data_IF_464048258136
#
_entry.id   IF_464048258136
#
_cell.length_a   1.000
_cell.length_b   1.000
_cell.length_c   1.000
_cell.angle_alpha   90.00
_cell.angle_beta   90.00
_cell.angle_gamma   90.00
#
_symmetry.space_group_name_H-M   'P 1'
#
loop_
_entity.id
_entity.type
_entity.pdbx_description
1 polymer ?
#
# COMPACT_ATOMS: atom_id res chain seq x y z
N UNK A 1 -3.52 -11.48 -26.00
CA UNK A 1 -2.61 -11.70 -26.12
C UNK A 1 -1.23 -12.06 -25.17
N UNK A 2 -1.25 -13.18 -24.70
CA UNK A 2 -0.43 -13.69 -23.75
C UNK A 2 1.12 -13.93 -24.55
N UNK A 3 2.67 -13.16 -24.40
CA UNK A 3 3.55 -13.92 -24.40
C UNK A 3 3.42 -15.39 -23.78
N UNK A 4 2.81 -16.33 -24.83
CA UNK A 4 2.80 -17.72 -24.15
C UNK A 4 3.66 -18.53 -24.12
N UNK A 5 5.08 -17.98 -24.53
CA UNK A 5 6.41 -18.49 -24.67
C UNK A 5 7.64 -17.95 -24.37
N UNK A 6 8.56 -17.92 -23.91
CA UNK A 6 9.67 -17.38 -23.99
C UNK A 6 11.29 -18.40 -24.78
N UNK A 7 11.84 -17.39 -25.21
CA UNK A 7 13.05 -17.47 -25.13
C UNK A 7 13.89 -17.20 -24.40
N UNK A 8 14.61 -18.60 -24.29
CA UNK A 8 15.63 -18.79 -23.06
C UNK A 8 17.24 -19.40 -24.18
N UNK A 9 18.25 -18.27 -23.69
CA UNK A 9 19.41 -18.13 -24.87
C UNK A 9 20.13 -19.69 -24.34
N UNK A 10 21.22 -19.85 -25.08
CA UNK A 10 21.70 -21.22 -25.55
C UNK A 10 22.71 -21.17 -25.24
N UNK A 11 24.10 -22.02 -24.09
CA UNK A 11 25.74 -21.63 -25.29
C UNK A 11 26.58 -21.56 -25.90
N UNK A 12 25.49 -21.87 -26.75
CA UNK A 12 25.85 -21.79 -28.38
C UNK A 12 25.24 -20.97 -29.25
N UNK A 13 24.73 -20.16 -28.23
CA UNK A 13 24.22 -18.41 -29.17
C UNK A 13 22.47 -18.96 -29.67
N UNK A 14 22.35 -20.37 -29.67
CA UNK A 14 20.70 -20.66 -29.81
C UNK A 14 19.87 -20.42 -29.03
N UNK A 15 18.39 -20.19 -29.51
CA UNK A 15 17.11 -20.62 -27.82
C UNK A 15 16.86 -21.69 -28.18
N UNK A 16 16.37 -21.98 -27.06
CA UNK A 16 15.01 -22.80 -26.64
C UNK A 16 13.70 -22.27 -26.27
N UNK A 17 12.86 -22.50 -27.15
CA UNK A 17 11.34 -22.04 -26.12
C UNK A 17 10.61 -22.50 -25.51
N UNK A 18 10.15 -21.84 -24.59
CA UNK A 18 9.75 -22.67 -23.61
C UNK A 18 8.11 -22.20 -23.34
N UNK A 19 7.45 -22.83 -23.20
CA UNK A 19 5.90 -22.54 -23.05
C UNK A 19 5.61 -22.10 -21.42
N UNK A 20 5.58 -21.14 -21.50
CA UNK A 20 4.93 -19.66 -20.25
C UNK A 20 3.76 -20.04 -19.69
N UNK A 21 2.23 -20.44 -20.28
CA UNK A 21 1.25 -20.60 -20.02
C UNK A 21 1.28 -21.11 -18.72
N UNK A 22 1.07 -22.44 -18.27
CA UNK A 22 1.46 -23.15 -16.97
C UNK A 22 1.84 -22.41 -15.85
N UNK A 23 1.22 -21.16 -15.35
CA UNK A 23 1.50 -20.85 -13.92
C UNK A 23 1.83 -21.38 -12.56
N UNK A 24 0.81 -22.29 -11.71
CA UNK A 24 0.80 -23.67 -11.17
C UNK A 24 1.44 -24.64 -12.00
N UNK A 25 2.44 -25.56 -11.56
CA UNK A 25 2.83 -26.66 -11.93
C UNK A 25 1.89 -27.83 -10.74
N UNK A 26 0.50 -27.84 -12.06
CA UNK A 26 -0.41 -28.77 -11.83
C UNK A 26 0.11 -30.26 -11.99
N UNK A 27 -0.16 -31.58 -11.09
CA UNK A 27 0.21 -32.46 -11.40
C UNK A 27 0.06 -33.13 -13.32
N UNK A 28 -1.38 -32.87 -13.43
CA UNK A 28 -1.84 -33.25 -14.66
C UNK A 28 -1.64 -32.34 -15.67
N UNK A 29 -0.70 -31.40 -16.07
CA UNK A 29 -0.06 -30.75 -16.85
C UNK A 29 1.09 -31.45 -17.84
N UNK A 30 1.06 -31.57 -18.83
CA UNK A 30 2.09 -32.69 -19.84
C UNK A 30 3.65 -32.02 -19.07
N UNK A 31 4.67 -33.21 -18.87
CA UNK A 31 6.14 -32.92 -19.22
C UNK A 31 6.60 -31.99 -20.13
N UNK A 32 6.23 -31.96 -21.17
CA UNK A 32 6.60 -31.26 -21.66
C UNK A 32 6.01 -29.88 -21.96
N UNK A 33 7.42 -28.92 -22.09
CA UNK A 33 7.43 -27.33 -22.05
C UNK A 33 8.16 -27.22 -22.86
N UNK A 34 8.56 -27.25 -23.95
CA UNK A 34 10.14 -27.05 -24.94
C UNK A 34 9.42 -27.21 -26.20
N UNK A 35 9.10 -26.29 -26.88
CA UNK A 35 9.14 -26.58 -28.81
C UNK A 35 10.56 -28.01 -28.98
N UNK A 36 9.69 -28.84 -29.53
CA UNK A 36 10.73 -29.81 -30.38
C UNK A 36 10.00 -29.11 -32.00
N UNK A 37 11.02 -30.15 -33.39
CA UNK A 37 10.37 -30.10 -34.31
C UNK A 37 10.06 -31.30 -34.98
N UNK A 38 9.42 -31.44 -34.70
CA UNK A 38 8.94 -33.20 -35.59
C UNK A 38 9.05 -33.68 -37.10
N UNK A 39 9.56 -34.99 -37.22
CA UNK A 39 9.76 -35.23 -38.90
C UNK A 39 9.36 -34.15 -39.86
N UNK A 40 7.75 -33.52 -39.96
CA UNK A 40 7.33 -33.04 -41.01
C UNK A 40 7.39 -31.25 -40.66
N UNK A 41 8.57 -30.97 -39.69
CA UNK A 41 8.83 -29.68 -39.36
C UNK A 41 8.11 -29.26 -38.62
N UNK A 42 7.03 -29.47 -38.35
CA UNK A 42 5.80 -28.62 -37.18
C UNK A 42 6.11 -28.58 -35.81
N UNK A 43 6.13 -27.90 -35.02
CA UNK A 43 6.71 -27.31 -33.54
C UNK A 43 5.04 -27.88 -32.82
N UNK A 44 5.69 -28.44 -32.15
CA UNK A 44 4.94 -29.23 -30.48
C UNK A 44 5.67 -29.13 -29.60
N UNK A 45 4.94 -29.00 -27.87
CA UNK A 45 5.73 -29.57 -27.18
C UNK A 45 5.86 -30.96 -27.07
N UNK A 46 7.14 -30.86 -26.68
CA UNK A 46 8.01 -32.63 -26.98
C UNK A 46 9.10 -32.45 -26.22
N UNK A 47 9.62 -31.68 -25.51
CA UNK A 47 10.60 -31.80 -24.63
C UNK A 47 10.19 -31.30 -23.04
N UNK A 48 10.94 -31.74 -22.03
CA UNK A 48 10.52 -31.15 -20.67
C UNK A 48 11.82 -30.60 -20.15
N UNK A 49 13.35 -30.57 -20.75
CA UNK A 49 13.94 -29.71 -20.83
C UNK A 49 14.46 -28.77 -21.43
N UNK A 50 15.51 -27.20 -21.70
CA UNK A 50 15.85 -27.27 -22.53
C UNK A 50 17.18 -27.83 -23.14
N UNK A 51 17.46 -29.05 -22.31
CA UNK A 51 18.84 -29.55 -23.27
C UNK A 51 17.97 -30.32 -24.30
N UNK A 52 16.84 -31.04 -24.26
CA UNK A 52 16.25 -32.18 -25.02
C UNK A 52 15.22 -31.54 -25.85
N UNK A 53 15.05 -29.89 -25.99
CA UNK A 53 14.47 -28.96 -27.08
C UNK A 53 15.18 -28.69 -28.86
N UNK A 54 13.83 -28.68 -29.53
CA UNK A 54 14.93 -27.99 -30.55
C UNK A 54 15.64 -26.51 -30.06
N UNK A 55 16.43 -26.55 -31.23
CA UNK A 55 17.25 -25.22 -31.39
C UNK A 55 17.27 -24.31 -32.17
N UNK A 56 16.48 -23.17 -31.63
CA UNK A 56 15.90 -22.20 -33.23
C UNK A 56 17.17 -20.59 -32.95
N UNK A 57 17.78 -20.58 -34.18
CA UNK A 57 18.28 -19.31 -34.28
C UNK A 57 17.17 -18.00 -33.94
N UNK A 58 17.72 -16.99 -33.95
CA UNK A 58 16.77 -15.68 -33.61
C UNK A 58 17.59 -14.65 -34.86
N UNK A 59 16.74 -13.76 -35.95
CA UNK A 59 16.92 -12.96 -36.70
C UNK A 59 15.77 -11.59 -36.49
N UNK A 60 16.28 -10.64 -36.63
CA UNK A 60 15.47 -9.64 -35.95
C UNK A 60 15.74 -8.44 -37.51
N UNK A 61 14.28 -9.15 -37.99
CA UNK A 61 13.60 -8.51 -39.35
C UNK A 61 13.45 -7.36 -38.82
N UNK A 62 12.90 -6.68 -37.87
CA UNK A 62 12.71 -4.81 -37.68
C UNK A 62 12.55 -4.72 -36.10
N UNK A 63 13.61 -4.00 -36.11
CA UNK A 63 13.77 -3.23 -34.12
C UNK A 63 12.51 -1.80 -34.40
N UNK A 64 11.49 -2.58 -33.14
CA UNK A 64 10.51 -1.83 -33.06
C UNK A 64 11.09 -0.20 -32.58
N UNK A 65 11.89 -0.41 -31.48
CA UNK A 65 12.23 0.80 -31.32
C UNK A 65 13.12 1.78 -32.08
N UNK A 66 13.82 1.13 -32.97
CA UNK A 66 14.50 1.88 -34.29
C UNK A 66 13.25 2.77 -35.04
N UNK A 67 12.16 1.87 -35.15
CA UNK A 67 11.14 2.29 -36.10
C UNK A 67 10.44 3.44 -35.75
N UNK A 68 10.09 3.29 -33.90
CA UNK A 68 9.60 4.56 -33.73
C UNK A 68 10.40 5.81 -33.72
N UNK A 69 11.64 5.66 -33.22
CA UNK A 69 12.65 6.10 -33.33
C UNK A 69 12.76 7.69 -34.99
N UNK A 70 12.74 7.09 -35.89
CA UNK A 70 12.70 7.44 -37.26
C UNK A 70 11.50 7.90 -37.26
N UNK A 71 9.79 7.62 -36.97
CA UNK A 71 8.64 7.80 -37.31
C UNK A 71 8.84 9.06 -36.31
N UNK A 72 9.38 9.14 -35.27
CA UNK A 72 9.31 10.60 -34.27
C UNK A 72 10.44 11.88 -34.59
N UNK A 73 11.47 11.48 -35.41
CA UNK A 73 12.32 12.57 -35.57
C UNK A 73 11.75 13.48 -36.25
N UNK A 74 10.92 13.28 -37.37
CA UNK A 74 10.30 14.34 -38.30
C UNK A 74 8.98 14.95 -38.09
N UNK A 75 8.72 14.62 -36.28
CA UNK A 75 7.03 15.04 -36.04
C UNK A 75 7.00 16.02 -35.38
N UNK A 76 6.20 16.73 -35.41
CA UNK A 76 6.15 18.03 -34.29
C UNK A 76 6.28 17.65 -32.91
N UNK A 77 5.35 16.50 -32.51
CA UNK A 77 5.11 15.86 -31.63
C UNK A 77 5.13 14.27 -31.31
N UNK A 78 6.02 13.89 -30.68
CA UNK A 78 5.66 12.27 -30.27
C UNK A 78 5.01 11.85 -29.37
N UNK A 79 3.72 10.66 -29.55
CA UNK A 79 2.73 10.37 -28.09
C UNK A 79 3.22 8.96 -28.20
N UNK A 80 3.99 8.29 -27.19
CA UNK A 80 4.69 7.55 -26.57
C UNK A 80 3.66 6.33 -25.57
N UNK A 81 2.72 5.39 -26.13
CA UNK A 81 2.18 4.99 -25.04
C UNK A 81 2.60 3.45 -24.28
N UNK A 82 2.47 3.46 -22.84
CA UNK A 82 3.59 2.75 -22.17
C UNK A 82 2.89 2.20 -21.14
N UNK A 83 2.86 1.25 -20.49
CA UNK A 83 2.30 1.31 -18.59
C UNK A 83 2.07 -0.58 -18.97
N UNK A 84 1.12 -0.77 -18.35
CA UNK A 84 0.98 -2.19 -18.03
C UNK A 84 -0.02 -2.95 -18.98
N UNK A 85 -0.08 -4.07 -19.39
CA UNK A 85 -1.37 -4.43 -19.62
C UNK A 85 -1.40 -5.70 -18.98
N UNK A 86 -2.67 -6.47 -18.86
CA UNK A 86 -3.25 -6.98 -17.92
C UNK A 86 -3.13 -8.30 -18.21
N UNK A 87 -2.74 -8.69 -18.94
CA UNK A 87 -2.73 -10.21 -19.86
C UNK A 87 -1.10 -10.89 -20.00
N UNK A 88 0.00 -9.30 -19.45
CA UNK A 88 0.88 -9.52 -19.40
C UNK A 88 1.65 -9.69 -18.39
N UNK A 89 1.66 -8.42 -17.79
CA UNK A 89 2.69 -7.63 -16.50
C UNK A 89 1.76 -6.77 -15.45
N UNK A 90 0.60 -7.19 -15.55
CA UNK A 90 -0.28 -6.48 -14.83
C UNK A 90 -1.43 -7.42 -14.43
N UNK A 91 -1.58 -9.44 -13.87
CA UNK A 91 -2.64 -9.87 -14.52
C UNK A 91 -3.14 -10.40 -12.74
N UNK A 92 -4.06 -10.74 -12.93
CA UNK A 92 -4.98 -11.62 -12.19
C UNK A 92 -3.48 -12.65 -11.28
N UNK A 93 -3.50 -12.92 -10.18
CA UNK A 93 -2.67 -14.29 -9.77
C UNK A 93 -1.60 -13.78 -9.50
N UNK A 94 -0.67 -12.72 -10.72
CA UNK A 94 0.55 -12.99 -10.67
C UNK A 94 1.05 -11.44 -10.20
N UNK A 95 1.58 -11.11 -8.16
CA UNK A 95 1.95 -10.04 -8.63
C UNK A 95 3.14 -9.63 -9.31
N UNK A 96 2.93 -8.05 -9.55
CA UNK A 96 4.36 -7.40 -9.93
C UNK A 96 5.49 -7.81 -8.95
N UNK A 97 7.04 -8.46 -8.97
CA UNK A 97 7.76 -8.14 -8.41
C UNK A 97 8.55 -6.52 -8.59
N UNK A 98 8.14 -5.24 -9.08
CA UNK A 98 8.79 -4.34 -9.27
C UNK A 98 7.19 -3.37 -9.57
N UNK A 99 7.74 -2.12 -9.16
CA UNK A 99 6.50 -0.73 -9.62
C UNK A 99 7.81 -0.21 -10.88
N UNK A 100 8.75 -0.32 -11.19
CA UNK A 100 9.45 0.28 -12.71
C UNK A 100 8.40 0.38 -13.74
N UNK A 101 8.57 1.04 -14.59
CA UNK A 101 8.00 0.66 -15.92
C UNK A 101 9.18 -0.41 -16.46
N UNK A 102 8.18 -1.60 -17.70
CA UNK A 102 9.03 -2.29 -18.06
C UNK A 102 10.49 -1.86 -18.45
N UNK A 103 11.72 -2.22 -18.40
CA UNK A 103 12.87 -1.71 -18.74
C UNK A 103 13.06 -1.78 -20.54
N UNK A 104 12.30 -2.49 -21.10
CA UNK A 104 12.07 -2.22 -22.78
C UNK A 104 11.07 -0.86 -23.00
N UNK A 105 10.30 -0.43 -22.24
CA UNK A 105 9.37 0.53 -22.99
C UNK A 105 9.94 1.47 -22.05
N UNK A 106 10.67 1.94 -20.82
CA UNK A 106 11.39 2.58 -20.46
C UNK A 106 12.77 3.27 -21.67
N UNK A 107 13.42 2.58 -22.29
CA UNK A 107 14.15 2.83 -23.18
C UNK A 107 13.79 3.14 -24.59
N UNK A 108 12.56 2.47 -24.69
CA UNK A 108 11.44 2.85 -26.27
C UNK A 108 11.28 4.51 -25.81
N UNK A 109 10.90 5.01 -24.62
CA UNK A 109 10.66 6.16 -23.98
C UNK A 109 12.19 7.33 -24.30
N UNK A 110 12.78 7.16 -23.82
CA UNK A 110 14.32 7.24 -23.97
C UNK A 110 14.48 7.66 -25.53
N UNK A 111 14.67 6.83 -26.13
CA UNK A 111 14.71 6.51 -27.54
C UNK A 111 14.05 7.58 -28.48
N UNK A 112 13.13 7.34 -28.23
CA UNK A 112 12.16 8.44 -28.82
C UNK A 112 12.47 9.96 -28.21
N UNK A 113 12.57 10.33 -26.93
CA UNK A 113 12.49 11.66 -26.44
C UNK A 113 13.84 11.76 -26.82
N UNK A 114 14.98 11.26 -27.09
CA UNK A 114 16.60 11.46 -27.63
C UNK A 114 16.11 12.18 -29.17
N UNK A 115 15.43 11.57 -29.94
CA UNK A 115 15.17 12.19 -31.34
C UNK A 115 14.34 13.03 -31.52
N UNK A 116 13.34 12.95 -30.50
CA UNK A 116 12.16 14.31 -30.85
C UNK A 116 12.13 14.58 -29.07
N UNK A 117 12.39 16.27 -28.88
CA UNK A 117 12.50 16.96 -27.69
C UNK A 117 10.44 16.98 -27.19
N UNK A 118 9.84 17.16 -28.30
CA UNK A 118 8.34 17.53 -27.99
C UNK A 118 7.43 15.69 -27.64
N UNK A 119 8.42 14.92 -26.99
CA UNK A 119 7.78 13.68 -26.20
C UNK A 119 6.49 13.88 -25.81
N UNK A 120 5.31 13.29 -25.74
CA UNK A 120 4.55 12.95 -24.68
C UNK A 120 4.20 11.94 -24.28
N UNK A 121 4.39 11.14 -23.15
CA UNK A 121 4.28 9.73 -22.50
C UNK A 121 2.81 9.79 -21.75
N UNK A 122 2.33 8.63 -22.54
CA UNK A 122 0.80 8.44 -22.25
C UNK A 122 0.80 6.86 -21.42
N UNK A 123 0.53 7.37 -20.23
CA UNK A 123 1.04 5.94 -19.18
C UNK A 123 -0.82 5.26 -18.84
N UNK A 124 -0.36 3.71 -19.49
CA UNK A 124 -1.55 3.14 -19.58
C UNK A 124 -1.69 2.07 -17.97
N UNK A 125 -1.89 2.16 -16.93
CA UNK A 125 -1.80 1.10 -16.01
C UNK A 125 -2.76 1.40 -14.87
N UNK A 126 -3.51 0.40 -14.44
CA UNK A 126 -4.42 0.59 -13.24
C UNK A 126 -3.28 0.73 -11.95
N UNK A 127 -2.10 0.44 -11.47
CA UNK A 127 -1.35 0.65 -10.43
C UNK A 127 -0.16 1.33 -10.13
N UNK A 128 -0.08 1.97 -9.00
CA UNK A 128 0.89 2.56 -8.63
C UNK A 128 2.66 2.42 -9.71
N UNK A 129 3.19 2.80 -10.68
CA UNK A 129 4.27 2.57 -11.35
C UNK A 129 5.40 3.62 -11.55
N UNK A 130 6.64 3.27 -10.82
CA UNK A 130 7.57 4.85 -10.81
C UNK A 130 8.55 4.72 -11.97
N UNK A 131 7.95 5.97 -12.63
CA UNK A 131 8.23 6.81 -13.55
C UNK A 131 9.17 8.18 -13.49
N UNK A 132 10.37 7.78 -12.86
CA UNK A 132 10.98 8.98 -12.06
C UNK A 132 12.17 9.57 -13.42
N UNK A 133 12.86 8.98 -14.89
CA UNK A 133 12.99 8.95 -15.33
C UNK A 133 12.22 10.52 -16.52
N UNK A 134 11.62 9.61 -17.09
CA UNK A 134 10.29 10.20 -17.13
C UNK A 134 9.95 11.37 -17.39
N UNK A 135 9.66 11.50 -16.17
CA UNK A 135 8.93 12.57 -14.69
C UNK A 135 10.28 13.69 -15.13
N UNK A 136 11.36 14.09 -14.70
CA UNK A 136 12.54 14.41 -15.11
C UNK A 136 12.61 14.92 -16.37
N UNK A 137 12.61 14.07 -17.51
CA UNK A 137 13.23 14.34 -18.92
C UNK A 137 11.74 14.30 -20.06
N UNK A 138 10.45 14.06 -19.59
CA UNK A 138 9.93 14.56 -20.93
C UNK A 138 8.67 15.50 -20.03
N UNK A 139 8.43 16.43 -20.83
CA UNK A 139 7.70 17.78 -21.64
C UNK A 139 6.06 17.40 -20.56
N UNK A 140 5.46 16.18 -20.96
CA UNK A 140 4.21 15.95 -20.38
C UNK A 140 3.73 14.19 -20.12
N UNK A 141 3.40 13.85 -18.98
CA UNK A 141 3.00 12.08 -19.22
C UNK A 141 1.16 12.40 -18.30
N UNK A 142 0.54 11.81 -19.68
CA UNK A 142 -0.82 11.55 -19.41
C UNK A 142 -0.96 9.90 -18.75
N UNK A 143 -1.90 10.05 -17.88
CA UNK A 143 -1.70 8.83 -17.33
C UNK A 143 -3.84 8.68 -17.17
N UNK A 144 -3.77 7.45 -17.81
CA UNK A 144 -5.53 6.30 -17.32
C UNK A 144 -5.00 5.34 -16.96
N UNK A 145 -5.97 4.95 -16.58
CA UNK A 145 -5.94 3.53 -16.28
C UNK A 145 -6.73 2.79 -17.67
N UNK A 146 -7.13 1.86 -17.81
CA UNK A 146 -7.54 0.55 -18.74
C UNK A 146 -9.00 1.29 -18.65
N UNK A 147 -9.54 2.01 -19.36
CA UNK A 147 -10.62 2.67 -19.63
C UNK A 147 -11.88 2.23 -20.63
N UNK A 148 -11.36 0.90 -20.67
CA UNK A 148 -12.51 0.22 -21.13
C UNK A 148 -12.31 0.47 -22.76
N UNK A 149 -13.83 0.48 -23.52
CA UNK A 149 -13.66 0.39 -24.84
C UNK A 149 -13.18 1.86 -25.55
N UNK A 150 -13.57 2.62 -24.76
CA UNK A 150 -13.81 4.14 -25.33
C UNK A 150 -11.98 4.58 -24.74
N UNK A 151 -11.23 3.95 -24.62
CA UNK A 151 -9.89 4.46 -24.02
C UNK A 151 -9.21 5.29 -24.80
N UNK A 152 -9.24 4.75 -26.59
CA UNK A 152 -8.58 5.83 -27.48
C UNK A 152 -9.06 7.13 -27.64
N UNK A 153 -10.92 7.12 -27.37
CA UNK A 153 -10.96 8.11 -27.88
C UNK A 153 -11.17 9.45 -26.58
N UNK A 154 -11.06 8.90 -25.07
CA UNK A 154 -10.83 9.42 -24.39
C UNK A 154 -9.47 10.01 -23.55
N UNK A 155 -8.82 9.21 -24.37
CA UNK A 155 -6.97 9.61 -24.16
C UNK A 155 -6.95 10.70 -25.33
N UNK A 156 -7.61 10.79 -26.71
CA UNK A 156 -7.51 11.62 -27.70
C UNK A 156 -8.29 12.90 -27.15
N UNK A 157 -9.31 12.86 -26.54
CA UNK A 157 -9.86 14.27 -26.52
C UNK A 157 -9.19 14.86 -25.20
N UNK A 158 -8.38 14.14 -24.25
CA UNK A 158 -7.52 14.82 -23.19
C UNK A 158 -6.63 15.30 -23.77
N UNK A 159 -5.29 14.91 -24.44
CA UNK A 159 -4.81 15.16 -25.71
C UNK A 159 -4.54 16.54 -26.67
N UNK A 160 -5.79 16.70 -26.76
CA UNK A 160 -6.25 17.62 -27.77
C UNK A 160 -6.51 18.84 -27.25
N UNK A 161 -7.06 18.18 -25.80
CA UNK A 161 -8.11 19.53 -25.48
C UNK A 161 -9.23 19.50 -25.44
N UNK A 162 -10.04 18.87 -25.89
CA UNK A 162 -11.54 18.59 -26.18
C UNK A 162 -11.96 18.53 -24.51
N UNK A 163 -11.15 17.54 -23.48
CA UNK A 163 -11.39 17.73 -22.29
C UNK A 163 -10.14 18.04 -21.58
N UNK A 164 -10.74 18.99 -20.91
CA UNK A 164 -9.26 19.09 -20.08
C UNK A 164 -9.61 18.05 -18.48
N UNK A 165 -8.46 17.49 -18.21
CA UNK A 165 -7.95 16.35 -17.03
C UNK A 165 -8.50 16.79 -16.09
N UNK A 166 -9.15 16.15 -15.61
CA UNK A 166 -9.83 16.41 -13.96
C UNK A 166 -9.94 15.18 -13.40
N UNK A 167 -8.69 14.13 -13.30
CA UNK A 167 -8.57 13.28 -12.57
C UNK A 167 -7.65 13.01 -11.46
N UNK A 168 -7.81 12.32 -10.46
CA UNK A 168 -7.09 12.62 -9.18
C UNK A 168 -6.48 11.19 -8.52
N UNK A 169 -5.46 11.08 -8.27
CA UNK A 169 -4.82 9.52 -8.34
C UNK A 169 -5.52 8.94 -6.93
N UNK A 170 -5.86 7.88 -7.15
CA UNK A 170 -6.59 7.00 -5.84
C UNK A 170 -5.17 6.60 -4.67
N UNK A 171 -4.54 6.53 -5.39
CA UNK A 171 -3.31 5.78 -4.99
C UNK A 171 -1.66 6.77 -4.50
N UNK A 172 -0.63 6.60 -3.84
CA UNK A 172 0.27 7.09 -3.51
C UNK A 172 1.38 6.12 -4.53
N UNK A 173 2.02 6.87 -5.48
CA UNK A 173 2.98 6.41 -6.31
C UNK A 173 4.63 6.67 -5.59
N UNK A 174 4.90 6.12 -5.11
CA UNK A 174 6.17 5.89 -5.06
C UNK A 174 7.35 5.57 -5.69
N UNK A 175 9.01 6.49 -5.29
CA UNK A 175 9.76 6.73 -5.80
C UNK A 175 10.71 5.34 -6.12
N UNK A 176 10.43 4.67 -5.17
CA UNK A 176 11.35 2.94 -5.79
C UNK A 176 10.67 1.53 -5.13
N UNK A 177 11.44 0.60 -5.12
CA UNK A 177 10.46 -0.22 -4.49
C UNK A 177 11.10 -0.65 -3.11
N UNK A 178 12.33 0.22 -2.81
CA UNK A 178 12.88 -0.10 -1.76
C UNK A 178 12.04 0.81 -0.59
N UNK A 179 11.30 1.36 -0.72
CA UNK A 179 10.26 2.55 0.06
C UNK A 179 9.18 1.76 0.54
N UNK A 180 9.08 0.59 -0.17
CA UNK A 180 7.55 -0.64 0.29
C UNK A 180 8.59 -1.75 1.20
N UNK A 181 7.04 -2.09 1.96
CA UNK A 181 7.95 -3.30 3.41
C UNK A 181 7.46 -4.27 1.98
N UNK A 182 7.65 -5.67 2.54
CA UNK A 182 7.21 -7.28 1.86
C UNK A 182 5.82 -6.83 1.81
N UNK A 183 5.44 -7.58 0.28
CA UNK A 183 3.69 -7.41 0.38
C UNK A 183 3.04 -8.13 1.39
N UNK A 184 3.72 -8.98 1.77
CA UNK A 184 3.01 -9.61 3.36
C UNK A 184 2.83 -8.95 4.06
N UNK A 185 3.04 -7.90 4.61
CA UNK A 185 3.13 -6.57 6.01
C UNK A 185 2.43 -5.55 5.60
N UNK A 186 0.67 -6.10 6.50
CA UNK A 186 -0.08 -4.93 6.17
C UNK A 186 -0.19 -4.17 7.13
N UNK A 187 0.72 -3.72 7.84
CA UNK A 187 0.80 -2.90 8.97
C UNK A 187 1.03 -1.45 8.13
N UNK A 188 0.30 -1.01 7.80
CA UNK A 188 0.60 0.74 7.01
C UNK A 188 1.03 1.39 7.92
N UNK A 189 1.23 1.45 9.08
CA UNK A 189 0.99 2.45 10.14
C UNK A 189 2.80 2.10 10.53
N UNK A 190 3.04 1.02 11.08
CA UNK A 190 4.79 0.65 10.93
C UNK A 190 5.82 1.08 9.95
N UNK A 191 5.03 0.43 9.00
CA UNK A 191 6.03 0.86 7.36
C UNK A 191 5.49 2.05 6.65
N UNK A 192 4.90 2.38 7.39
CA UNK A 192 5.01 4.43 6.55
C UNK A 192 4.37 4.45 5.22
N UNK A 193 3.20 3.06 4.86
CA UNK A 193 2.79 3.33 4.35
C UNK A 193 1.59 4.10 3.54
N UNK A 194 0.95 4.02 2.19
CA UNK A 194 -0.30 5.43 2.30
C UNK A 194 0.14 6.40 2.49
N UNK A 195 -0.54 7.69 1.79
CA UNK A 195 -0.37 8.85 2.31
C UNK A 195 -0.97 9.07 3.73
N UNK A 196 -1.52 8.36 4.33
CA UNK A 196 -1.79 8.25 6.25
C UNK A 196 -0.08 8.03 6.88
N UNK A 197 0.84 7.35 6.11
CA UNK A 197 1.94 7.04 6.70
C UNK A 197 2.95 7.49 6.72
N UNK A 198 3.05 7.58 5.07
CA UNK A 198 4.27 7.28 4.36
C UNK A 198 4.85 8.85 4.48
N UNK A 199 6.19 9.10 5.60
CA UNK A 199 7.17 10.47 5.68
C UNK A 199 8.28 10.60 4.58
N UNK A 200 8.46 10.41 3.89
CA UNK A 200 8.96 10.00 2.00
C UNK A 200 8.20 11.53 1.18
N UNK A 201 9.09 11.62 0.29
CA UNK A 201 8.16 12.25 -0.86
C UNK A 201 7.56 11.53 -1.66
N UNK A 202 6.49 11.13 -2.21
CA UNK A 202 6.42 10.54 -2.97
C UNK A 202 6.49 11.10 -4.81
N UNK A 203 6.62 10.09 -5.38
CA UNK A 203 6.84 10.88 -6.67
C UNK A 203 5.20 11.33 -7.36
N UNK A 204 4.34 10.70 -7.09
CA UNK A 204 2.63 11.59 -7.42
C UNK A 204 2.01 10.82 -5.88
N UNK A 205 1.73 12.05 -4.77
CA UNK A 205 1.44 11.93 -4.10
C UNK A 205 -0.30 11.30 -4.25
N UNK A 206 -0.89 10.72 -2.94
CA UNK A 206 -2.68 10.43 -3.36
C UNK A 206 -3.49 11.54 -3.66
N UNK A 207 -4.25 11.82 -4.61
CA UNK A 207 -4.94 13.39 -4.68
C UNK A 207 -4.89 14.02 -6.04
N UNK A 208 -3.37 13.67 -6.16
CA UNK A 208 -2.58 14.33 -7.44
C UNK A 208 -3.73 14.46 -8.72
N UNK A 209 -3.57 15.21 -9.29
CA UNK A 209 -3.29 15.60 -10.87
C UNK A 209 -3.73 16.83 -11.27
N UNK A 210 -2.78 17.22 -12.20
CA UNK A 210 -2.96 18.22 -12.99
C UNK A 210 -4.21 19.06 -14.06
N UNK A 211 -4.26 19.75 -14.15
CA UNK A 211 -5.40 20.59 -15.24
C UNK A 211 -4.65 21.48 -16.09
N UNK A 212 -5.49 22.01 -17.45
CA UNK A 212 -5.28 22.71 -18.39
C UNK A 212 -5.36 23.96 -17.83
N UNK A 213 -6.20 24.63 -16.61
CA UNK A 213 -6.16 25.48 -16.32
C UNK A 213 -5.65 25.30 -14.43
N UNK A 214 -6.04 26.73 -13.74
CA UNK A 214 -4.95 26.73 -12.53
C UNK A 214 -6.46 27.36 -11.17
N UNK A 215 -6.91 27.01 -10.03
CA UNK A 215 -7.43 27.43 -9.38
C UNK A 215 -7.04 28.16 -7.97
N UNK A 216 -7.75 28.71 -7.77
CA UNK A 216 -7.27 29.98 -6.32
C UNK A 216 -8.51 29.37 -4.99
N UNK A 217 -7.81 28.78 -3.98
CA UNK A 217 -9.15 28.82 -3.30
C UNK A 217 -8.78 30.31 -2.00
N UNK A 218 -9.97 30.56 -1.36
CA UNK A 218 -10.50 31.59 -0.66
C UNK A 218 -9.94 30.97 1.01
N UNK A 219 -9.35 31.80 2.04
CA UNK A 219 -9.60 31.29 3.30
C UNK A 219 -10.67 30.39 4.01
N UNK A 220 -10.29 29.36 4.32
CA UNK A 220 -11.26 28.38 5.16
C UNK A 220 -12.72 29.28 5.63
N UNK A 221 -13.73 28.89 5.52
CA UNK A 221 -14.71 28.53 7.06
C UNK A 221 -15.11 27.31 7.42
N UNK A 222 -14.70 27.08 8.77
CA UNK A 222 -14.99 26.04 9.44
C UNK A 222 -16.45 26.67 10.39
N UNK A 223 -17.33 25.29 10.45
CA UNK A 223 -18.31 25.43 11.12
C UNK A 223 -18.70 24.03 12.02
N UNK A 224 -19.79 24.22 12.65
CA UNK A 224 -20.09 22.60 13.38
C UNK A 224 -20.55 21.53 12.20
N UNK A 225 -21.03 22.21 11.10
CA UNK A 225 -21.39 20.85 9.92
C UNK A 225 -20.81 20.95 8.84
N UNK A 226 -19.41 21.54 8.82
CA UNK A 226 -18.39 21.09 7.42
C UNK A 226 -17.33 22.26 7.41
N UNK A 227 -17.35 22.49 6.32
CA UNK A 227 -16.14 23.06 5.88
C UNK A 227 -16.59 24.04 4.46
N UNK A 228 -15.92 25.24 4.20
CA UNK A 228 -16.51 26.36 2.88
C UNK A 228 -15.37 26.60 2.65
N UNK A 229 -15.32 26.69 1.52
CA UNK A 229 -13.94 27.28 0.90
C UNK A 229 -14.63 27.75 -0.29
N UNK A 230 -14.02 29.23 -0.75
CA UNK A 230 -14.23 29.94 -2.42
C UNK A 230 -13.64 29.31 -3.48
N UNK A 231 -13.96 28.44 -4.55
CA UNK A 231 -12.71 28.00 -5.83
C UNK A 231 -12.82 28.64 -6.48
N UNK A 232 -11.96 29.76 -7.31
CA UNK A 232 -11.92 30.41 -8.44
C UNK A 232 -10.93 29.55 -9.69
N UNK A 233 -11.48 29.64 -10.59
CA UNK A 233 -10.57 29.28 -11.73
C UNK A 233 -10.12 30.32 -12.03
N UNK A 234 -9.19 30.43 -12.15
CA UNK A 234 -7.76 31.86 -12.52
C UNK A 234 -7.25 31.12 -14.01
N UNK A 235 -7.32 30.49 -14.88
CA UNK A 235 -6.88 29.97 -16.13
C UNK A 235 -8.01 30.47 -16.87
N UNK A 236 -7.64 30.35 -18.28
CA UNK A 236 -8.11 30.91 -19.63
C UNK A 236 -9.23 29.55 -20.17
N UNK A 237 -9.26 28.06 -19.58
CA UNK A 237 -9.76 27.16 -20.24
C UNK A 237 -11.22 26.93 -18.85
N UNK A 238 -12.51 25.91 -19.45
CA UNK A 238 -12.54 25.41 -18.39
C UNK A 238 -12.62 24.16 -17.73
N UNK A 239 -12.47 24.07 -16.29
CA UNK A 239 -12.06 23.01 -15.84
C UNK A 239 -12.57 22.61 -14.70
N UNK A 240 -12.32 21.33 -14.23
CA UNK A 240 -13.31 20.65 -13.07
C UNK A 240 -11.97 20.66 -11.87
N UNK A 241 -12.09 21.31 -10.67
CA UNK A 241 -11.21 20.95 -9.60
C UNK A 241 -11.82 20.16 -8.57
N UNK A 242 -11.23 19.17 -8.32
CA UNK A 242 -11.51 18.22 -7.36
C UNK A 242 -10.91 18.54 -5.96
N UNK A 243 -11.60 19.74 -4.62
CA UNK A 243 -11.62 20.11 -3.54
C UNK A 243 -11.26 19.04 -2.54
N UNK A 244 -10.28 18.86 -1.72
CA UNK A 244 -10.15 17.25 -0.63
C UNK A 244 -9.90 18.35 0.66
N UNK A 245 -10.78 17.89 1.29
CA UNK A 245 -10.82 17.95 2.72
C UNK A 245 -9.91 16.73 3.49
N UNK A 246 -9.10 17.00 4.32
CA UNK A 246 -8.31 16.14 5.47
C UNK A 246 -8.54 16.63 6.80
N UNK A 247 -7.88 16.29 7.74
CA UNK A 247 -7.84 15.79 9.23
C UNK A 247 -7.02 15.37 9.52
N UNK A 248 -6.17 16.36 10.72
CA UNK A 248 -5.12 15.79 11.59
C UNK A 248 -5.09 15.83 12.92
N UNK A 249 -5.13 14.56 14.04
CA UNK A 249 -5.07 14.69 15.14
C UNK A 249 -3.90 14.50 15.55
N UNK A 250 -3.44 15.88 16.23
CA UNK A 250 -1.94 15.85 16.36
C UNK A 250 -1.51 15.07 18.14
N UNK A 251 -2.55 14.78 18.96
CA UNK A 251 -1.75 14.20 19.70
C UNK A 251 -3.06 13.02 20.59
N UNK A 252 -2.24 11.59 20.36
CA UNK A 252 -3.16 10.81 20.64
C UNK A 252 -2.44 9.48 21.04
N UNK A 253 -3.01 8.79 21.69
CA UNK A 253 -2.36 7.48 22.58
C UNK A 253 -1.50 6.64 20.91
N UNK A 254 -2.77 6.77 20.09
CA UNK A 254 -2.48 5.11 18.73
C UNK A 254 -2.00 6.46 18.05
N UNK A 255 -1.13 5.83 17.15
CA UNK A 255 -0.85 6.36 16.09
C UNK A 255 -1.63 7.24 15.66
N UNK A 256 -1.35 8.05 14.69
CA UNK A 256 -2.43 8.71 14.00
C UNK A 256 -1.63 9.05 12.58
N UNK A 257 -2.63 8.95 11.67
CA UNK A 257 -2.41 9.24 10.32
C UNK A 257 -1.69 10.61 9.92
N UNK A 258 -0.68 11.32 9.19
CA UNK A 258 -0.28 12.14 8.83
C UNK A 258 -1.43 13.24 8.71
N UNK A 259 -2.44 12.45 7.87
CA UNK A 259 -3.72 12.92 7.59
C UNK A 259 -4.72 12.13 6.77
N UNK A 260 -6.13 12.28 6.99
CA UNK A 260 -7.08 11.46 6.50
C UNK A 260 -8.05 12.18 6.18
N UNK A 261 -8.24 11.71 4.46
CA UNK A 261 -9.69 12.38 3.76
C UNK A 261 -10.58 12.42 4.60
N UNK A 262 -11.67 12.71 4.81
CA UNK A 262 -13.04 13.12 5.34
C UNK A 262 -13.69 13.28 4.44
N UNK A 263 -13.40 14.26 2.89
CA UNK A 263 -14.15 14.32 2.01
C UNK A 263 -13.94 14.57 0.95
N UNK A 264 -14.60 15.07 -0.13
CA UNK A 264 -14.04 15.86 -1.74
C UNK A 264 -15.00 16.25 -2.12
N UNK A 265 -15.18 17.03 -3.06
CA UNK A 265 -15.89 18.34 -3.66
C UNK A 265 -15.39 18.30 -5.03
N UNK A 266 -16.17 17.97 -5.97
CA UNK A 266 -15.94 18.53 -7.67
C UNK A 266 -16.68 19.42 -7.86
N UNK A 267 -16.03 20.68 -8.46
CA UNK A 267 -16.74 21.91 -8.88
C UNK A 267 -16.44 21.93 -9.97
N UNK A 268 -17.23 22.04 -11.20
CA UNK A 268 -16.91 22.81 -12.41
C UNK A 268 -16.70 24.17 -12.60
N UNK A 269 -15.84 24.92 -13.33
CA UNK A 269 -15.85 26.22 -13.53
C UNK A 269 -15.21 26.52 -14.95
N UNK A 270 -16.44 27.57 -15.02
CA UNK A 270 -15.72 28.61 -16.81
C UNK A 270 -14.58 29.53 -16.21
N UNK A 271 -13.62 29.84 -16.76
CA UNK A 271 -12.96 30.89 -16.58
C UNK A 271 -12.94 32.21 -16.04
N UNK A 272 -12.62 32.71 -14.76
CA UNK A 272 -12.40 33.69 -14.12
C UNK A 272 -13.97 33.37 -12.75
N UNK A 273 -14.60 32.09 -12.96
CA UNK A 273 -16.01 31.78 -12.15
C UNK A 273 -15.40 31.48 -11.24
N UNK A 274 -15.95 32.08 -9.65
CA UNK A 274 -16.07 31.52 -8.28
C UNK A 274 -16.94 30.76 -8.21
N UNK A 275 -16.53 29.46 -7.19
CA UNK A 275 -18.22 28.77 -6.77
C UNK A 275 -17.99 28.58 -5.17
N UNK A 276 -18.27 28.64 -4.67
CA UNK A 276 -18.55 28.21 -2.84
C UNK A 276 -18.88 26.81 -2.68
N UNK A 277 -17.70 25.82 -2.68
CA UNK A 277 -17.90 24.58 -1.85
C UNK A 277 -17.89 24.33 -0.63
N UNK A 278 -19.01 23.47 -0.51
CA UNK A 278 -19.12 22.99 0.88
C UNK A 278 -18.89 21.31 1.43
N UNK A 279 -17.77 21.04 1.99
CA UNK A 279 -17.46 19.61 2.39
C UNK A 279 -17.99 19.05 3.77
N UNK A 280 -18.98 18.44 4.13
CA UNK A 280 -19.62 17.91 5.28
C UNK A 280 -18.53 17.47 6.53
N UNK A 281 -18.54 17.96 7.75
CA UNK A 281 -17.27 17.11 8.67
C UNK A 281 -18.37 16.79 9.87
N UNK A 282 -18.77 15.80 10.04
CA UNK A 282 -19.48 15.53 11.72
C UNK A 282 -18.92 14.92 12.34
N UNK A 283 -19.03 15.30 13.56
CA UNK A 283 -17.87 14.56 14.77
C UNK A 283 -18.01 12.94 14.78
N UNK A 284 -18.47 12.17 14.07
CA UNK A 284 -18.76 11.23 13.94
C UNK A 284 -16.99 10.17 12.78
N UNK A 285 -17.13 11.91 11.86
CA UNK A 285 -16.18 11.24 10.79
C UNK A 285 -14.99 11.95 11.30
N UNK A 286 -14.45 12.30 12.39
CA UNK A 286 -13.41 12.18 13.84
C UNK A 286 -13.21 10.75 14.06
N UNK A 287 -13.84 9.73 14.13
CA UNK A 287 -13.84 8.51 14.76
C UNK A 287 -12.74 7.57 14.26
N UNK A 288 -12.03 7.13 15.15
CA UNK A 288 -11.29 5.89 15.23
C UNK A 288 -11.34 4.70 16.26
N UNK A 289 -10.53 3.28 15.32
CA UNK A 289 -11.09 2.61 16.57
C UNK A 289 -9.94 2.22 17.70
N UNK A 290 -10.28 2.54 18.89
CA UNK A 290 -10.33 2.62 19.90
C UNK A 290 -9.21 1.24 20.59
N UNK A 291 -8.30 0.17 20.34
CA UNK A 291 -8.04 -0.89 20.84
C UNK A 291 -8.16 -1.44 22.16
N UNK A 292 -8.14 -0.26 22.61
CA UNK A 292 -7.97 -0.26 24.69
C UNK A 292 -9.06 -0.82 25.03
N UNK A 293 -10.73 -0.40 24.25
CA UNK A 293 -11.87 -0.37 24.54
C UNK A 293 -12.82 -1.41 23.98
N UNK A 294 -11.96 -1.07 22.51
CA UNK A 294 -12.44 -2.25 21.76
C UNK A 294 -13.94 -1.68 20.57
N UNK A 295 -13.75 -0.69 20.88
CA UNK A 295 -14.88 0.41 19.97
C UNK A 295 -14.28 1.53 19.49
N UNK A 296 -15.25 2.43 18.72
CA UNK A 296 -14.65 3.71 17.94
C UNK A 296 -14.89 4.46 19.11
N UNK A 297 -13.58 5.91 18.97
CA UNK A 297 -13.48 6.57 19.86
C UNK A 297 -13.62 8.31 18.80
N UNK A 298 -14.45 9.11 19.47
CA UNK A 298 -13.75 10.52 18.64
C UNK A 298 -13.21 10.84 20.22
N UNK A 299 -11.75 11.41 19.83
CA UNK A 299 -11.09 11.69 20.84
C UNK A 299 -11.48 13.50 21.18
N UNK A 300 -10.69 13.70 22.41
CA UNK A 300 -10.39 15.55 22.68
C UNK A 300 -9.32 15.57 22.28
N UNK A 301 -9.48 16.39 21.31
CA UNK A 301 -7.64 16.98 21.00
C UNK A 301 -8.08 18.38 20.39
N UNK A 302 -7.27 19.06 19.75
CA UNK A 302 -7.19 20.30 18.79
C UNK A 302 -6.49 19.17 17.26
N UNK A 303 -8.02 19.60 16.40
CA UNK A 303 -7.81 19.16 14.56
C UNK A 303 -7.14 20.05 14.14
N UNK A 304 -6.21 19.84 12.98
CA UNK A 304 -5.79 20.15 11.77
C UNK A 304 -7.11 20.04 11.02
N UNK A 305 -7.73 20.78 10.36
CA UNK A 305 -8.55 21.00 9.29
C UNK A 305 -7.61 21.74 7.86
N UNK A 306 -7.88 20.40 6.85
CA UNK A 306 -6.19 20.86 5.90
C UNK A 306 -7.32 20.55 4.65
N UNK A 307 -7.46 21.53 3.38
CA UNK A 307 -7.95 21.89 2.12
C UNK A 307 -7.11 21.94 1.01
N UNK A 308 -7.05 21.18 0.56
CA UNK A 308 -6.07 20.86 -1.05
C UNK A 308 -6.58 20.40 -2.06
N UNK A 309 -5.85 20.67 -2.89
CA UNK A 309 -5.90 19.80 -4.47
C UNK A 309 -5.36 18.22 -4.45
N UNK A 310 -4.37 18.47 -3.12
CA UNK A 310 -3.67 16.64 -3.17
C UNK A 310 -3.44 16.47 -1.71
N UNK A 311 -2.83 15.62 -1.35
CA UNK A 311 -2.63 14.85 -0.32
C UNK A 311 -1.47 16.24 0.33
N UNK A 312 -0.76 16.40 -0.67
CA UNK A 312 0.65 17.02 -0.73
C UNK A 312 0.41 18.94 -1.08
N UNK A 313 -0.82 19.27 -2.08
CA UNK A 313 -0.85 20.80 -2.29
C UNK A 313 -1.90 21.07 -1.14
N UNK A 314 -1.79 21.36 -0.17
CA UNK A 314 -2.70 21.72 1.11
C UNK A 314 -2.65 23.12 0.94
N UNK A 315 -3.42 23.80 0.52
CA UNK A 315 -3.77 25.35 0.14
C UNK A 315 -4.47 26.17 1.48
N UNK A 316 -5.00 25.53 2.31
CA UNK A 316 -5.77 26.36 3.26
C UNK A 316 -5.69 25.59 4.85
N UNK A 317 -5.24 25.69 5.79
CA UNK A 317 -5.60 25.07 6.89
C UNK A 317 -6.41 26.00 8.16
N UNK A 318 -7.05 25.18 9.35
CA UNK A 318 -7.88 25.64 9.84
C UNK A 318 -7.44 24.37 10.92
N UNK A 319 -7.88 24.74 12.52
CA UNK A 319 -8.00 24.34 13.52
C UNK A 319 -9.81 24.02 14.23
N UNK A 320 -9.82 23.21 14.43
CA UNK A 320 -10.98 22.94 15.04
C UNK A 320 -10.81 21.91 16.80
N UNK A 321 -10.92 22.70 17.59
CA UNK A 321 -10.94 21.71 18.97
C UNK A 321 -12.23 21.36 19.16
N UNK A 322 -12.27 19.84 19.41
CA UNK A 322 -13.04 18.79 19.61
C UNK A 322 -13.02 18.37 21.23
N UNK A 323 -14.30 18.26 21.71
CA UNK A 323 -14.79 18.00 22.82
C UNK A 323 -15.32 16.44 22.55
N UNK A 324 -14.34 15.54 22.57
CA UNK A 324 -14.66 14.18 22.63
C UNK A 324 -13.94 13.26 23.83
N UNK A 325 -13.96 12.07 23.44
CA UNK A 325 -13.72 11.10 25.15
C UNK A 325 -12.00 11.20 25.12
N UNK A 326 -11.56 10.95 26.81
CA UNK A 326 -10.13 10.47 26.79
C UNK A 326 -10.15 9.18 26.81
N UNK A 327 -8.81 8.41 25.81
CA UNK A 327 -8.90 7.33 26.25
C UNK A 327 -7.87 7.18 27.56
N UNK A 328 -8.93 5.91 28.24
CA UNK A 328 -8.21 6.01 29.80
C UNK A 328 -6.95 4.87 29.44
N UNK A 329 -6.19 4.46 30.70
CA UNK A 329 -4.89 3.87 31.02
C UNK A 329 -5.78 2.67 30.55
N UNK A 330 -4.43 1.83 30.08
CA UNK A 330 -5.19 0.26 29.48
C UNK A 330 -5.10 -0.83 30.88
N UNK A 331 -6.09 -1.24 30.93
CA UNK A 331 -6.88 -2.00 32.19
C UNK A 331 -6.73 -3.89 31.61
N UNK A 332 -5.11 -3.90 32.12
CA UNK A 332 -4.70 -5.68 31.81
C UNK A 332 -5.24 -6.40 33.01
N UNK A 333 -5.91 -6.04 33.97
CA UNK A 333 -6.38 -6.38 35.39
C UNK A 333 -8.08 -7.54 34.84
N UNK A 334 -8.24 -7.23 33.29
CA UNK A 334 -9.48 -8.35 33.14
C UNK A 334 -9.09 -8.63 31.69
N UNK A 335 -9.20 -10.10 31.45
CA UNK A 335 -8.75 -10.80 30.53
C UNK A 335 -9.28 -9.63 28.73
N UNK A 336 -7.75 -9.47 28.22
CA UNK A 336 -7.79 -8.51 27.06
C UNK A 336 -7.60 -9.65 25.85
N UNK A 337 -7.96 -9.64 24.56
CA UNK A 337 -7.36 -10.18 23.63
C UNK A 337 -6.09 -9.57 22.98
N UNK A 338 -4.91 -10.37 23.32
CA UNK A 338 -3.77 -10.29 22.75
C UNK A 338 -3.23 -9.68 21.52
N UNK A 339 -4.03 -9.55 20.26
CA UNK A 339 -4.39 -8.97 19.32
C UNK A 339 -4.19 -7.72 19.41
N UNK A 340 -4.87 -7.16 20.69
CA UNK A 340 -5.05 -5.35 21.11
C UNK A 340 -3.94 -4.93 20.98
N UNK A 341 -2.41 -5.10 21.03
CA UNK A 341 -1.28 -4.69 21.69
C UNK A 341 -1.07 -3.34 20.46
N UNK A 342 -0.44 -2.58 21.27
CA UNK A 342 0.36 -1.17 20.70
C UNK A 342 1.49 -1.18 20.03
N UNK A 343 2.32 -2.15 19.77
CA UNK A 343 3.28 -2.48 19.17
C UNK A 343 4.40 -3.78 19.31
N UNK A 344 4.65 -4.09 18.22
CA UNK A 344 5.51 -5.76 18.11
C UNK A 344 6.66 -5.53 17.51
N UNK A 345 7.43 -6.99 17.41
CA UNK A 345 8.47 -7.35 16.91
C UNK A 345 8.47 -9.00 16.59
N UNK A 346 8.59 -9.10 15.27
CA UNK A 346 8.44 -10.64 14.73
C UNK A 346 7.35 -11.43 15.01
N UNK A 347 6.12 -10.76 15.74
CA UNK A 347 5.17 -11.63 15.81
C UNK A 347 4.21 -11.44 14.54
N UNK A 348 3.52 -12.11 14.59
CA UNK A 348 2.09 -12.36 13.35
C UNK A 348 0.84 -11.88 14.00
N UNK A 349 0.08 -11.75 13.67
CA UNK A 349 -1.74 -11.91 13.98
C UNK A 349 -1.92 -13.26 12.91
N UNK A 350 -2.55 -14.51 13.88
CA UNK A 350 -2.95 -15.79 13.19
C UNK A 350 -4.42 -15.99 13.85
N UNK A 351 -5.32 -16.97 13.34
CA UNK A 351 -6.38 -16.89 13.66
C UNK A 351 -6.41 -18.07 15.11
N UNK A 352 -7.28 -17.47 15.73
CA UNK A 352 -7.42 -18.64 16.82
C UNK A 352 -8.50 -19.96 16.64
N UNK A 353 -9.37 -19.64 15.77
CA UNK A 353 -10.01 -21.01 15.17
C UNK A 353 -9.63 -20.75 13.36
N UNK A 354 -10.13 -21.90 12.99
CA UNK A 354 -10.23 -22.21 11.61
C UNK A 354 -11.84 -20.97 11.15
N UNK A 355 -12.14 -20.64 11.96
CA UNK A 355 -13.67 -19.78 11.54
C UNK A 355 -13.55 -18.43 11.80
N UNK A 356 -12.68 -17.98 12.76
CA UNK A 356 -13.13 -16.44 13.31
C UNK A 356 -11.90 -16.47 14.73
N UNK A 357 -11.78 -15.30 14.85
CA UNK A 357 -10.87 -14.57 16.35
C UNK A 357 -9.36 -14.62 15.71
N UNK A 358 -9.03 -13.93 16.69
CA UNK A 358 -7.33 -13.09 16.29
C UNK A 358 -7.06 -13.79 17.22
N UNK A 359 -5.54 -14.35 17.46
CA UNK A 359 -4.49 -13.98 18.57
C UNK A 359 -3.19 -13.88 17.65
N UNK A 360 -2.07 -14.11 18.56
CA UNK A 360 -0.92 -13.25 18.40
C UNK A 360 0.10 -14.60 18.34
N UNK A 361 1.10 -15.26 17.11
CA UNK A 361 1.78 -16.18 17.38
C UNK A 361 3.26 -15.47 17.32
N UNK A 362 4.50 -16.03 17.68
CA UNK A 362 5.71 -15.76 17.67
C UNK A 362 6.19 -17.80 17.10
N UNK A 363 7.05 -16.98 16.09
CA UNK A 363 8.06 -18.44 15.50
C UNK A 363 9.23 -18.70 16.28
N UNK A 364 9.87 -17.64 16.97
CA UNK A 364 11.24 -18.00 17.54
C UNK A 364 11.10 -16.87 18.86
N UNK A 365 12.41 -17.30 19.15
CA UNK A 365 12.89 -16.52 20.83
C UNK A 365 12.92 -14.93 20.14
N UNK A 366 12.79 -13.90 21.52
CA UNK A 366 12.96 -12.59 21.44
C UNK A 366 11.93 -11.75 20.58
N UNK A 367 10.48 -12.30 20.03
CA UNK A 367 9.53 -11.47 19.83
C UNK A 367 8.66 -11.49 20.49
N UNK A 368 8.02 -10.05 19.96
CA UNK A 368 7.26 -9.47 21.70
C UNK A 368 5.98 -8.75 20.97
N UNK A 369 5.09 -8.42 21.95
CA UNK A 369 3.79 -7.74 21.51
C UNK A 369 4.29 -6.58 23.40
N UNK A 370 3.91 -5.68 22.95
CA UNK A 370 3.35 -4.08 23.78
C UNK A 370 2.27 -3.89 23.92
N UNK A 371 2.02 -3.61 25.14
CA UNK A 371 0.59 -2.55 25.29
C UNK A 371 1.18 -1.55 26.21
N UNK A 372 0.95 -0.51 25.71
CA UNK A 372 1.37 1.28 26.16
C UNK A 372 0.09 1.39 27.18
N UNK A 373 1.34 2.21 27.93
CA UNK A 373 0.30 2.86 29.38
C UNK A 373 -0.70 2.14 29.89
N UNK A 374 -0.19 0.89 30.76
CA UNK A 374 -0.82 0.14 31.60
C UNK A 374 -1.05 0.61 32.82
N UNK A 375 -2.16 0.67 33.10
CA UNK A 375 -2.48 0.91 34.86
C UNK A 375 -2.50 -0.21 35.38
N UNK A 376 -1.38 -0.52 36.47
CA UNK A 376 -1.35 -2.30 37.15
C UNK A 376 -1.76 -1.88 38.28
N UNK A 377 -2.59 -0.56 38.94
CA UNK A 377 -2.87 -0.60 40.35
C UNK A 377 -1.99 -0.55 41.27
N UNK A 378 -2.42 -1.17 42.37
CA UNK A 378 -1.59 -1.50 43.20
C UNK A 378 -0.41 -2.72 43.02
N UNK A 379 -0.34 -3.24 42.28
CA UNK A 379 0.28 -4.25 41.46
C UNK A 379 0.16 -5.44 41.20
N UNK A 380 -0.20 -5.78 39.85
CA UNK A 380 -0.55 -7.29 40.09
C UNK A 380 0.33 -8.19 40.43
N UNK A 381 0.11 -9.62 41.09
CA UNK A 381 0.71 -10.57 41.65
C UNK A 381 0.57 -12.23 40.43
N UNK A 382 -0.23 -12.31 39.60
CA UNK A 382 -0.50 -13.12 38.77
C UNK A 382 -0.68 -12.85 37.35
N UNK A 383 0.19 -13.32 36.18
CA UNK A 383 0.01 -13.15 34.94
C UNK A 383 -0.88 -14.40 34.19
N UNK A 384 -2.27 -14.77 33.45
CA UNK A 384 -2.68 -15.76 33.15
C UNK A 384 -2.81 -15.26 31.20
N UNK A 385 -2.29 -16.13 30.52
CA UNK A 385 -2.41 -16.02 29.41
C UNK A 385 -3.53 -17.54 28.90
N UNK A 386 -3.95 -17.16 28.00
CA UNK A 386 -5.17 -18.58 26.88
C UNK A 386 -4.18 -18.67 25.92
N UNK A 387 -2.85 -19.87 25.94
CA UNK A 387 -2.19 -19.81 24.98
C UNK A 387 -2.02 -21.64 24.61
N UNK A 388 -1.66 -21.53 23.19
CA UNK A 388 -1.36 -23.04 22.34
C UNK A 388 0.57 -23.00 22.07
N UNK A 389 1.53 -24.04 22.23
CA UNK A 389 2.45 -24.29 21.33
C UNK A 389 2.34 -25.54 20.97
N UNK A 390 3.10 -26.00 19.64
CA UNK A 390 3.46 -26.99 19.41
C UNK A 390 4.66 -27.75 20.66
N UNK A 391 5.24 -27.06 20.76
CA UNK A 391 6.34 -27.61 21.92
C UNK A 391 6.28 -26.97 23.22
N UNK A 392 7.02 -26.84 24.28
CA UNK A 392 6.79 -26.11 25.61
C UNK A 392 7.16 -24.96 25.43
N UNK A 393 7.06 -23.94 25.46
CA UNK A 393 7.46 -22.34 25.11
C UNK A 393 7.08 -21.78 26.42
N UNK A 394 8.10 -20.08 26.53
CA UNK A 394 7.81 -19.75 27.67
C UNK A 394 7.45 -18.31 27.14
N UNK A 395 6.55 -16.91 27.79
CA UNK A 395 6.17 -15.88 27.88
C UNK A 395 6.88 -15.07 28.89
N UNK A 396 8.03 -14.24 28.66
CA UNK A 396 8.20 -13.64 29.89
C UNK A 396 7.13 -12.18 30.13
N UNK A 397 7.08 -11.65 30.91
CA UNK A 397 5.57 -10.04 31.46
C UNK A 397 6.93 -9.51 31.64
N UNK A 398 7.50 -8.38 30.98
CA UNK A 398 8.35 -7.06 31.35
C UNK A 398 7.61 -6.09 31.08
N UNK A 399 8.14 -5.15 32.17
CA UNK A 399 7.63 -3.66 31.94
C UNK A 399 8.61 -2.80 31.33
N UNK A 400 8.48 -1.76 30.51
CA UNK A 400 8.96 -0.87 30.29
C UNK A 400 9.86 -0.98 28.96
N UNK A 401 10.44 -2.27 28.85
CA UNK A 401 11.43 -2.85 27.77
C UNK A 401 11.34 -3.94 27.86
N UNK A 402 11.45 -4.52 26.26
CA UNK A 402 11.10 -6.30 26.29
C UNK A 402 12.82 -6.71 26.34
N UNK A 403 13.60 -6.69 26.48
CA UNK A 403 15.10 -7.00 27.02
C UNK A 403 15.62 -6.75 28.24
N UNK A 404 15.76 -5.06 28.70
CA UNK A 404 16.34 -4.88 29.86
C UNK A 404 15.66 -4.14 31.17
N UNK A 405 14.02 -4.43 30.65
CA UNK A 405 12.79 -4.14 31.50
C UNK A 405 12.64 -4.99 32.67
N UNK A 406 12.23 -4.71 33.52
CA UNK A 406 11.96 -4.97 35.11
C UNK A 406 11.05 -6.54 34.49
N UNK A 407 11.62 -7.73 34.82
CA UNK A 407 10.64 -9.17 34.56
C UNK A 407 9.83 -9.24 35.76
N UNK A 408 8.61 -9.20 35.38
CA UNK A 408 7.64 -9.19 36.58
C UNK A 408 7.46 -10.99 36.85
N UNK A 409 7.64 -11.94 35.95
CA UNK A 409 7.74 -13.13 36.03
C UNK A 409 7.60 -13.51 34.44
N UNK A 410 7.47 -15.19 34.31
CA UNK A 410 7.62 -16.09 33.19
C UNK A 410 6.53 -17.14 33.49
N UNK A 411 5.80 -16.82 32.12
CA UNK A 411 4.47 -17.92 32.30
C UNK A 411 5.48 -19.28 31.65
N UNK A 412 4.46 -20.34 31.96
CA UNK A 412 5.18 -21.61 30.91
C UNK A 412 3.88 -21.84 30.12
N UNK A 413 4.21 -22.28 28.90
CA UNK A 413 2.84 -22.68 27.85
C UNK A 413 3.48 -23.77 27.82
N UNK A 414 2.98 -24.87 27.86
CA UNK A 414 2.87 -26.39 27.42
C UNK A 414 2.80 -26.66 25.84
N UNK A 415 3.28 -27.51 25.81
CA UNK A 415 2.93 -28.35 24.15
C UNK A 415 1.33 -28.70 24.45
N UNK A 416 0.45 -28.10 23.57
CA UNK A 416 -0.92 -28.17 23.95
C UNK A 416 -1.58 -29.56 23.29
N UNK A 417 -0.42 -29.93 22.40
CA UNK A 417 -1.05 -30.91 20.98
C UNK A 417 -2.00 -30.28 19.75
N UNK A 418 -1.48 -28.96 19.51
CA UNK A 418 -1.51 -28.42 18.28
C UNK A 418 -2.05 -26.88 18.55
N UNK A 419 -1.71 -25.94 17.44
CA UNK A 419 -2.13 -24.75 16.97
C UNK A 419 -3.69 -24.00 17.48
N UNK A 420 -4.30 -24.55 17.62
CA UNK A 420 -6.38 -24.53 18.32
C UNK A 420 -6.08 -24.90 19.39
N UNK A 421 -5.53 -26.02 20.36
CA UNK A 421 -5.39 -26.37 21.32
C UNK A 421 -5.26 -25.39 22.53
N UNK A 422 -5.91 -24.51 22.54
CA UNK A 422 -6.11 -23.23 23.68
C UNK A 422 -6.14 -24.08 24.79
N UNK A 423 -4.89 -23.35 26.04
CA UNK A 423 -5.37 -24.14 27.63
C UNK A 423 -4.84 -22.57 28.35
N UNK A 424 -5.02 -22.35 29.13
CA UNK A 424 -4.91 -21.26 30.51
C UNK A 424 -3.47 -22.12 30.87
N UNK A 425 -2.36 -20.49 31.33
CA UNK A 425 -1.55 -20.95 32.09
C UNK A 425 -1.03 -19.52 32.87
N UNK A 426 -0.80 -19.79 33.62
CA UNK A 426 -0.20 -18.41 35.16
C UNK A 426 0.65 -18.52 35.59
N UNK A 427 1.30 -17.66 36.10
CA UNK A 427 2.84 -17.45 37.32
C UNK A 427 2.65 -16.63 38.03
N UNK A 428 3.14 -16.81 38.99
CA UNK A 428 3.56 -15.63 39.95
C UNK A 428 4.06 -14.88 39.59
N UNK A 429 3.73 -13.14 39.91
CA UNK A 429 4.48 -12.03 38.97
C UNK A 429 5.06 -11.19 40.64
N UNK A 430 6.36 -10.93 40.43
CA UNK A 430 7.03 -9.74 41.12
C UNK A 430 5.83 -8.47 41.10
N UNK A 431 5.79 -8.17 41.99
CA UNK A 431 4.58 -6.45 42.38
C UNK A 431 5.59 -5.04 41.75
N UNK A 432 4.52 -4.99 41.06
CA UNK A 432 5.04 -3.56 40.75
C UNK A 432 3.89 -2.84 40.20
N UNK A 433 3.02 -1.40 40.35
CA UNK A 433 2.02 -0.70 40.82
C UNK A 433 2.53 0.34 40.35
N UNK A 434 1.65 1.04 39.08
CA UNK A 434 1.55 2.61 38.82
C UNK A 434 1.31 2.40 37.13
N UNK A 435 2.11 2.96 36.48
CA UNK A 435 1.56 3.06 34.52
C UNK A 435 2.81 3.16 33.98
N UNK A 436 2.50 1.79 33.07
CA UNK A 436 4.02 1.27 32.76
C UNK A 436 3.73 0.71 31.33
N UNK A 437 4.83 0.42 30.24
CA UNK A 437 4.56 -0.25 29.14
C UNK A 437 4.61 -1.92 29.67
N UNK A 438 3.68 -2.65 29.14
CA UNK A 438 3.70 -4.10 29.49
C UNK A 438 3.89 -4.50 28.05
N UNK A 439 5.26 -5.78 28.43
CA UNK A 439 6.04 -6.40 26.98
C UNK A 439 5.52 -8.17 27.67
N UNK A 440 5.14 -8.82 26.25
CA UNK A 440 4.99 -10.06 26.39
C UNK A 440 6.24 -10.90 25.44
N UNK A 441 7.13 -11.23 25.87
CA UNK A 441 8.77 -11.38 25.13
C UNK A 441 8.25 -13.29 25.16
N UNK A 442 8.58 -13.40 24.14
CA UNK A 442 8.00 -14.95 23.61
C UNK A 442 9.63 -15.48 23.60
N UNK A 443 9.95 -16.78 24.20
CA UNK A 443 11.19 -17.34 24.30
C UNK A 443 11.03 -18.57 23.07
N UNK A 444 10.37 -19.10 22.57
CA UNK A 444 9.71 -19.50 21.81
C UNK A 444 8.87 -19.92 20.67
N UNK A 445 8.34 -20.89 19.99
CA UNK A 445 6.94 -20.26 19.32
C UNK A 445 6.08 -20.81 20.49
N UNK A 446 4.89 -19.88 20.22
CA UNK A 446 3.80 -20.10 20.95
C UNK A 446 3.12 -18.88 20.42
N UNK A 447 1.27 -19.54 20.77
CA UNK A 447 0.57 -18.16 20.14
C UNK A 447 -0.50 -17.79 21.65
N UNK A 448 -0.90 -16.82 21.53
CA UNK A 448 -1.66 -16.23 22.57
C UNK A 448 -2.80 -15.24 22.34
N UNK A 449 -3.69 -15.99 22.76
CA UNK A 449 -5.18 -15.95 22.09
C UNK A 449 -5.65 -14.58 23.64
N UNK A 450 -5.68 -14.70 24.66
CA UNK A 450 -6.13 -13.46 25.64
C UNK A 450 -4.79 -13.52 26.89
N UNK A 451 -4.74 -12.35 27.56
CA UNK A 451 -3.86 -11.80 28.64
C UNK A 451 -4.36 -11.46 29.59
N UNK A 452 -4.32 -11.16 31.22
CA UNK A 452 -4.40 -10.62 31.92
C UNK A 452 -3.59 -10.77 33.07
N UNK A 453 -3.50 -9.66 33.89
CA UNK A 453 -2.83 -9.42 34.90
C UNK A 453 -3.38 -9.19 36.12
N UNK A 454 -3.69 -9.88 37.49
CA UNK A 454 -4.39 -9.99 38.65
C UNK A 454 -3.62 -9.78 39.48
#
# INVERSE_FOLDING_TARGET
MQQQFKLEAQPDGTYAIRYAGYETREPWFPPDRYLTVDSDGRLALGAPTAATAARFAKEVVRGGAESAVAAAAGADVAVVVVGSMPAINGRETNDRVSTALAPSQAALVKAVRAANPNTVVVLENSYPTTVNWEQANVPAILWTSHAGQETGNAVAGALFGDTNPSGRLTQTWYRSDAELPSILDYDIARTGMTYLYHRGTPLYPFGYGLSYTTFAYSPLRVDGTGVRVDVTNTGWRSGVETVQLYTHLGRSRAEQPLKQLRGFARVSLAPGQTKSVRIPLRAGDLSYWDVTRGRPVVESGTYDILVGASATDIRRTATLTVKGETIPPRDLRRPVAAWTFDGYSGTTLVDTTKASGTAVAATAARQWVRYSDVDLGAGPVRATLRASADAPARVEVRLDHPARGLLLGTVAVPATGGRYAWTEVSTALRRAGGRHDVYLVFTGAARVDTVRLS
#
